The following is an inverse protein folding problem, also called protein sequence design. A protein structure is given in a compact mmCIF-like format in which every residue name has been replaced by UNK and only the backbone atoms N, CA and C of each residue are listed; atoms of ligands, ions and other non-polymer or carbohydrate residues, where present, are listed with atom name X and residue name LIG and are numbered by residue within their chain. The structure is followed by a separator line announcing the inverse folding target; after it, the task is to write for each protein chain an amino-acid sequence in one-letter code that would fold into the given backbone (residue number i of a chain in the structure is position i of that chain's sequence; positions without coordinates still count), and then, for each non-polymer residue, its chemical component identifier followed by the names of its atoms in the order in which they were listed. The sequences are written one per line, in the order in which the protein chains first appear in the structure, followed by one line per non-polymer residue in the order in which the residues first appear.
data_IF_248830773348
#
_entry.id   IF_248830773348
#
_cell.length_a   1.000
_cell.length_b   1.000
_cell.length_c   1.000
_cell.angle_alpha   90.00
_cell.angle_beta   90.00
_cell.angle_gamma   90.00
#
_symmetry.space_group_name_H-M   'P 1'
#
loop_
_entity.id
_entity.type
_entity.pdbx_description
1 polymer ?
#
# COMPACT_ATOMS: atom_id res chain seq x y z
N UNK A 1 -4.41 -52.65 59.68
CA UNK A 1 -4.41 -53.32 58.39
C UNK A 1 -4.25 -52.53 57.57
N UNK A 2 -3.01 -52.24 56.64
CA UNK A 2 -2.88 -51.33 55.21
C UNK A 2 -2.82 -49.78 55.42
N UNK A 3 -1.46 -49.73 55.42
CA UNK A 3 -0.58 -48.89 53.99
C UNK A 3 -0.57 -48.54 53.33
N UNK A 4 -0.09 -47.24 52.63
CA UNK A 4 0.37 -46.30 52.01
C UNK A 4 0.25 -44.94 51.89
N UNK A 5 1.69 -44.06 52.71
CA UNK A 5 2.45 -43.52 51.29
C UNK A 5 2.64 -42.27 50.45
N UNK A 6 3.13 -41.91 50.84
CA UNK A 6 3.51 -40.18 50.42
C UNK A 6 3.44 -39.13 49.71
N UNK A 7 3.78 -37.62 49.55
CA UNK A 7 3.00 -37.13 49.60
C UNK A 7 3.74 -36.68 47.52
N UNK A 8 3.23 -36.40 46.41
CA UNK A 8 3.48 -36.30 44.92
C UNK A 8 4.24 -34.75 44.97
N UNK A 9 5.43 -34.87 44.50
CA UNK A 9 6.30 -33.44 43.80
C UNK A 9 5.57 -33.24 42.87
N UNK A 10 5.22 -32.31 42.29
CA UNK A 10 5.09 -32.11 41.17
C UNK A 10 6.36 -31.37 40.15
N UNK A 11 7.06 -32.03 39.69
CA UNK A 11 8.03 -31.62 38.37
C UNK A 11 7.26 -30.34 38.07
N UNK A 12 8.02 -29.08 37.61
CA UNK A 12 7.88 -28.18 36.54
C UNK A 12 8.72 -28.49 35.09
N UNK A 13 7.85 -29.21 33.39
CA UNK A 13 8.00 -30.08 32.92
C UNK A 13 8.79 -28.36 31.75
N UNK A 14 10.02 -28.07 32.12
CA UNK A 14 10.44 -26.80 30.87
C UNK A 14 10.13 -27.26 29.67
N UNK A 15 9.75 -26.90 29.27
CA UNK A 15 9.10 -27.14 27.79
C UNK A 15 10.47 -26.21 27.04
N UNK A 16 11.72 -26.91 26.14
CA UNK A 16 12.70 -26.13 25.53
C UNK A 16 12.11 -24.37 24.42
N UNK A 17 11.86 -23.74 24.62
CA UNK A 17 12.30 -22.82 23.75
C UNK A 17 12.86 -23.05 22.08
N UNK A 18 12.21 -23.33 21.12
CA UNK A 18 12.80 -23.78 20.02
C UNK A 18 12.92 -22.00 19.57
N UNK A 19 14.28 -21.84 19.74
CA UNK A 19 15.15 -20.74 19.28
C UNK A 19 15.97 -21.54 17.59
N UNK A 20 15.06 -20.53 16.74
CA UNK A 20 15.30 -20.62 15.81
C UNK A 20 14.16 -20.23 14.51
N UNK A 21 14.55 -18.86 14.11
CA UNK A 21 14.98 -17.85 13.00
C UNK A 21 14.60 -16.57 12.82
N UNK A 22 15.96 -16.00 13.04
CA UNK A 22 16.24 -14.90 12.28
C UNK A 22 16.19 -14.56 11.42
N UNK A 23 15.24 -14.51 10.60
CA UNK A 23 15.06 -13.76 9.03
C UNK A 23 15.36 -12.47 9.63
N UNK A 24 16.29 -12.00 9.70
CA UNK A 24 16.66 -10.22 9.35
C UNK A 24 16.51 -10.00 7.66
N UNK A 25 15.65 -10.17 7.41
CA UNK A 25 15.55 -10.00 5.60
C UNK A 25 16.04 -8.18 5.27
N UNK A 26 17.17 -8.18 5.13
CA UNK A 26 17.53 -7.03 4.77
C UNK A 26 16.69 -6.44 3.89
N UNK A 27 15.56 -5.74 3.90
CA UNK A 27 14.98 -4.65 3.85
C UNK A 27 15.51 -3.79 2.19
N UNK A 28 16.45 -3.37 2.19
CA UNK A 28 17.63 -2.57 1.10
C UNK A 28 17.67 -3.07 -0.56
N UNK A 29 17.17 -4.52 -0.34
CA UNK A 29 17.57 -5.17 -1.72
C UNK A 29 15.81 -6.09 -1.55
N UNK A 30 14.68 -5.14 -2.07
CA UNK A 30 13.28 -5.49 -2.64
C UNK A 30 12.98 -4.47 -3.44
N UNK A 31 12.91 -5.02 -4.97
CA UNK A 31 11.94 -4.31 -5.15
C UNK A 31 9.87 -3.82 -4.63
N UNK A 32 10.26 -2.40 -4.06
CA UNK A 32 9.45 -2.08 -3.20
C UNK A 32 8.68 -1.01 -3.47
N UNK A 33 9.50 -0.07 -4.97
CA UNK A 33 8.80 1.10 -5.50
C UNK A 33 8.08 0.97 -6.95
N UNK A 34 7.20 1.69 -7.22
CA UNK A 34 6.90 1.71 -8.55
C UNK A 34 7.32 1.69 -9.84
N UNK A 35 8.35 2.55 -9.41
CA UNK A 35 9.58 2.35 -10.65
C UNK A 35 10.69 1.46 -10.81
N UNK A 36 11.41 0.49 -9.84
CA UNK A 36 11.98 -0.47 -9.34
C UNK A 36 11.35 -1.53 -10.31
N UNK A 37 9.58 -1.97 -9.76
CA UNK A 37 8.87 -3.33 -10.44
C UNK A 37 8.26 -2.72 -12.16
N UNK A 38 9.46 -1.92 -12.75
CA UNK A 38 8.63 -1.35 -13.99
C UNK A 38 10.74 -0.87 -15.14
N UNK A 39 11.10 -1.18 -14.52
CA UNK A 39 12.54 -1.24 -14.95
C UNK A 39 13.21 -2.47 -15.48
N UNK A 40 13.01 -3.78 -15.55
CA UNK A 40 13.39 -4.82 -15.99
C UNK A 40 14.68 -5.03 -15.22
N UNK A 41 14.91 -4.57 -13.85
CA UNK A 41 16.43 -4.65 -13.21
C UNK A 41 16.21 -5.30 -11.94
N UNK A 42 16.84 -6.88 -11.91
CA UNK A 42 16.54 -7.53 -10.55
C UNK A 42 17.36 -6.53 -9.47
N UNK A 43 17.17 -5.53 -8.98
CA UNK A 43 17.29 -4.66 -8.06
C UNK A 43 17.47 -5.71 -6.50
N UNK A 44 17.60 -6.70 -6.43
CA UNK A 44 17.65 -7.58 -5.24
C UNK A 44 18.10 -9.06 -5.55
N UNK A 45 18.60 -8.65 -6.69
CA UNK A 45 19.45 -10.38 -7.20
C UNK A 45 19.06 -11.60 -7.36
N UNK A 46 17.54 -11.57 -6.81
CA UNK A 46 16.80 -13.21 -6.26
C UNK A 46 16.65 -13.68 -7.76
N UNK A 47 16.97 -12.62 -8.73
CA UNK A 47 16.49 -13.82 -9.92
C UNK A 47 15.31 -13.31 -11.05
N UNK A 48 14.23 -12.94 -10.39
CA UNK A 48 13.12 -12.25 -10.86
C UNK A 48 13.62 -11.08 -11.10
N UNK A 49 12.50 -9.99 -11.79
CA UNK A 49 12.19 -9.15 -12.44
C UNK A 49 11.29 -8.28 -12.08
N UNK A 50 10.95 -7.20 -11.92
CA UNK A 50 9.49 -6.40 -11.80
C UNK A 50 8.45 -7.18 -11.35
N UNK A 51 7.63 -7.95 -12.31
CA UNK A 51 6.44 -8.67 -11.86
C UNK A 51 6.73 -10.24 -11.72
N UNK A 52 7.47 -10.38 -11.70
CA UNK A 52 8.02 -11.89 -11.24
C UNK A 52 8.56 -11.74 -10.54
N UNK A 53 8.28 -10.64 -9.38
CA UNK A 53 9.09 -10.64 -8.16
C UNK A 53 8.08 -10.02 -7.13
N UNK A 54 7.53 -11.49 -6.35
CA UNK A 54 6.47 -11.29 -4.99
C UNK A 54 6.35 -10.20 -4.23
N UNK A 55 7.58 -9.02 -4.47
CA UNK A 55 7.34 -7.82 -3.73
C UNK A 55 6.58 -6.73 -4.87
N UNK A 56 6.61 -7.13 -5.77
CA UNK A 56 5.49 -5.84 -6.77
C UNK A 56 4.54 -6.41 -7.04
N UNK A 57 3.70 -7.90 -6.41
CA UNK A 57 2.08 -7.57 -6.51
C UNK A 57 1.47 -7.19 -5.81
N UNK A 58 2.53 -5.93 -5.06
CA UNK A 58 1.18 -4.98 -4.15
C UNK A 58 0.52 -4.21 -5.34
N UNK A 59 1.39 -4.15 -6.72
CA UNK A 59 0.99 -2.75 -7.63
C UNK A 59 -0.06 -3.68 -8.74
N UNK A 60 -0.93 -2.77 -8.39
CA UNK A 60 -2.23 -3.10 -9.50
C UNK A 60 -1.54 -4.09 -11.21
N UNK A 61 -0.78 -3.17 -11.52
CA UNK A 61 -0.40 -3.47 -12.89
C UNK A 61 0.32 -4.95 -12.49
N UNK A 62 1.11 -5.83 -11.48
CA UNK A 62 1.37 -6.77 -11.53
C UNK A 62 0.72 -7.82 -10.54
N UNK A 63 -0.56 -7.21 -10.61
CA UNK A 63 -1.72 -7.99 -9.59
C UNK A 63 -2.59 -8.52 -10.25
N UNK A 64 -2.58 -8.65 -11.52
CA UNK A 64 -3.65 -8.84 -12.92
C UNK A 64 -5.17 -9.11 -12.63
N UNK A 65 -5.99 -7.76 -12.85
CA UNK A 65 -7.59 -8.62 -13.68
C UNK A 65 -6.99 -8.54 -14.89
N UNK A 66 -5.72 -8.49 -15.90
CA UNK A 66 -5.82 -8.55 -17.54
C UNK A 66 -4.59 -9.17 -17.02
N UNK A 67 -4.45 -10.40 -16.55
CA UNK A 67 -3.51 -11.21 -17.01
C UNK A 67 -3.91 -11.91 -18.55
N UNK A 68 -2.39 -11.85 -19.40
CA UNK A 68 -2.07 -12.40 -19.95
C UNK A 68 -3.39 -12.47 -21.18
N UNK A 69 -3.52 -11.96 -22.10
CA UNK A 69 -4.92 -11.33 -22.48
C UNK A 69 -4.98 -12.15 -24.02
N UNK A 70 -3.75 -12.19 -24.79
CA UNK A 70 -3.36 -12.91 -25.83
C UNK A 70 -2.07 -14.17 -25.18
N UNK A 71 -2.07 -14.53 -24.65
CA UNK A 71 -1.35 -15.88 -24.09
C UNK A 71 -0.02 -15.99 -24.37
N UNK A 72 0.85 -15.25 -24.58
CA UNK A 72 2.33 -15.17 -25.50
C UNK A 72 3.35 -15.04 -24.23
N UNK A 73 2.58 -15.14 -22.88
CA UNK A 73 3.96 -15.09 -21.86
C UNK A 73 4.92 -13.92 -21.63
N UNK A 74 4.72 -12.41 -22.08
CA UNK A 74 5.76 -11.90 -21.77
C UNK A 74 3.98 -10.43 -21.00
N UNK A 75 4.61 -10.26 -19.81
CA UNK A 75 3.94 -9.51 -18.72
C UNK A 75 4.47 -8.14 -18.60
N UNK A 76 5.06 -7.72 -20.39
CA UNK A 76 5.62 -6.13 -19.90
C UNK A 76 4.70 -4.65 -20.25
N UNK A 77 3.52 -5.23 -20.50
CA UNK A 77 2.17 -4.39 -21.37
C UNK A 77 2.58 -3.26 -22.66
N UNK A 78 3.81 -4.02 -23.37
CA UNK A 78 3.98 -3.32 -24.67
C UNK A 78 3.13 -4.00 -26.05
N UNK A 79 2.27 -3.12 -26.36
CA UNK A 79 1.57 -3.99 -27.64
C UNK A 79 2.36 -2.73 -28.81
N UNK A 80 3.24 -2.74 -28.86
CA UNK A 80 4.30 -2.23 -29.92
C UNK A 80 5.14 -3.07 -30.72
N UNK A 81 5.73 -4.29 -30.21
CA UNK A 81 6.16 -5.41 -30.50
C UNK A 81 5.72 -6.24 -31.69
N UNK A 82 4.77 -6.42 -32.25
CA UNK A 82 3.62 -7.63 -32.36
C UNK A 82 3.95 -7.39 -33.98
N UNK A 83 4.97 -8.67 -34.59
CA UNK A 83 5.07 -8.73 -35.94
C UNK A 83 4.19 -9.77 -35.94
N UNK A 84 3.30 -10.01 -37.50
CA UNK A 84 2.24 -10.47 -37.78
C UNK A 84 2.34 -11.81 -37.19
N UNK A 85 1.61 -12.58 -36.01
CA UNK A 85 1.48 -13.70 -35.57
C UNK A 85 0.33 -14.33 -35.68
N UNK A 86 -0.70 -15.06 -36.35
CA UNK A 86 -1.81 -15.37 -36.98
C UNK A 86 -2.61 -15.67 -36.46
N UNK A 87 -3.87 -15.31 -36.52
CA UNK A 87 -5.11 -15.72 -35.13
C UNK A 87 -5.52 -17.02 -35.26
N UNK A 88 -5.78 -17.63 -34.15
CA UNK A 88 -6.73 -19.06 -34.18
C UNK A 88 -8.09 -18.89 -34.81
N UNK A 89 -8.40 -19.77 -35.21
CA UNK A 89 -10.09 -19.92 -35.43
C UNK A 89 -10.93 -19.23 -36.97
N UNK A 90 -9.93 -19.71 -38.28
CA UNK A 90 -10.32 -19.78 -39.17
C UNK A 90 -10.52 -21.61 -39.70
N UNK A 91 -11.94 -21.69 -39.82
CA UNK A 91 -12.15 -22.94 -40.18
C UNK A 91 -11.67 -23.48 -41.55
N UNK A 92 -11.00 -24.35 -41.63
CA UNK A 92 -10.20 -25.34 -43.06
C UNK A 92 -11.57 -25.71 -43.83
N UNK A 93 -11.18 -24.46 -44.73
CA UNK A 93 -12.05 -24.31 -46.06
C UNK A 93 -12.05 -25.28 -47.03
N UNK A 94 -11.28 -25.99 -47.72
CA UNK A 94 -10.34 -26.96 -48.68
C UNK A 94 -9.83 -28.10 -48.32
N UNK A 95 -9.53 -28.53 -47.31
CA UNK A 95 -9.80 -30.34 -47.19
C UNK A 95 -8.81 -31.00 -47.57
N UNK A 96 -7.46 -30.11 -47.29
CA UNK A 96 -5.71 -30.57 -48.12
C UNK A 96 -5.36 -31.21 -46.62
N UNK A 97 -5.61 -30.81 -45.31
CA UNK A 97 -5.23 -30.81 -44.61
C UNK A 97 -3.80 -30.78 -44.59
N UNK A 98 -2.99 -29.29 -44.25
CA UNK A 98 -1.42 -28.63 -44.13
C UNK A 98 -1.38 -27.34 -43.61
N UNK A 99 -1.01 -27.66 -42.50
CA UNK A 99 -0.63 -26.57 -41.52
C UNK A 99 0.78 -25.91 -41.22
N UNK A 100 1.65 -25.78 -42.28
CA UNK A 100 3.00 -24.72 -41.72
C UNK A 100 2.64 -23.82 -43.07
N UNK A 101 3.08 -22.41 -43.20
CA UNK A 101 3.00 -21.44 -43.99
C UNK A 101 4.50 -21.28 -44.88
N UNK A 102 4.73 -22.72 -45.58
CA UNK A 102 5.86 -22.62 -46.37
C UNK A 102 5.84 -22.95 -47.52
N UNK A 103 5.41 -21.75 -48.59
CA UNK A 103 5.90 -21.90 -50.10
C UNK A 103 6.39 -21.72 -50.89
N UNK A 104 7.92 -22.07 -50.33
CA UNK A 104 8.97 -22.59 -51.09
C UNK A 104 9.52 -23.94 -51.37
N UNK A 105 9.40 -24.33 -52.35
CA UNK A 105 9.65 -25.74 -52.71
C UNK A 105 10.78 -26.25 -52.37
N UNK A 106 10.87 -27.81 -52.44
CA UNK A 106 10.81 -29.02 -52.60
C UNK A 106 12.83 -29.64 -51.94
N UNK A 107 12.60 -30.15 -50.84
CA UNK A 107 13.22 -31.18 -50.72
C UNK A 107 13.77 -32.11 -51.70
N UNK A 108 15.44 -33.04 -51.25
CA UNK A 108 16.18 -33.46 -52.62
C UNK A 108 16.09 -35.25 -52.55
N UNK A 109 16.70 -35.14 -53.72
CA UNK A 109 17.50 -36.72 -54.13
C UNK A 109 16.66 -38.34 -54.91
N UNK A 110 16.89 -37.77 -56.06
CA UNK A 110 18.12 -38.82 -56.49
C UNK A 110 17.86 -39.16 -57.91
N UNK A 111 18.60 -38.89 -59.04
CA UNK A 111 19.57 -40.13 -60.16
C UNK A 111 18.89 -40.45 -60.89
N UNK A 112 19.63 -41.18 -62.15
CA UNK A 112 20.74 -40.73 -62.80
C UNK A 112 20.33 -40.21 -64.24
N UNK A 113 21.26 -39.78 -64.80
CA UNK A 113 21.69 -40.16 -66.45
C UNK A 113 21.78 -39.51 -67.39
N UNK A 114 22.94 -38.66 -68.32
CA UNK A 114 23.58 -38.44 -69.59
C UNK A 114 22.92 -37.11 -70.15
N UNK A 115 24.19 -36.39 -70.17
CA UNK A 115 24.40 -35.51 -72.01
C UNK A 115 23.85 -34.02 -71.34
N UNK A 116 25.23 -33.08 -71.72
CA UNK A 116 26.30 -32.47 -72.37
C UNK A 116 25.83 -31.22 -73.01
N UNK A 117 26.71 -29.75 -72.48
CA UNK A 117 27.11 -29.14 -73.28
C UNK A 117 27.19 -27.88 -72.61
N UNK A 118 29.01 -27.19 -72.43
CA UNK A 118 29.69 -26.45 -72.51
C UNK A 118 28.94 -25.06 -72.91
N UNK A 119 29.81 -23.92 -71.89
CA UNK A 119 30.09 -23.22 -72.36
C UNK A 119 31.40 -22.56 -71.07
N UNK A 120 32.73 -22.23 -71.35
CA UNK A 120 33.75 -21.41 -70.47
C UNK A 120 33.30 -19.94 -70.07
N UNK A 121 33.96 -19.45 -69.36
CA UNK A 121 34.65 -18.15 -69.18
C UNK A 121 35.12 -18.05 -67.63
N UNK A 122 36.36 -18.24 -67.82
CA UNK A 122 37.38 -17.64 -66.35
C UNK A 122 37.12 -16.25 -66.53
N UNK A 123 38.22 -15.60 -65.42
CA UNK A 123 38.92 -14.63 -64.70
C UNK A 123 39.24 -13.84 -63.83
N UNK A 124 40.33 -14.66 -62.80
CA UNK A 124 41.20 -13.80 -62.25
C UNK A 124 41.30 -12.64 -61.94
N UNK A 125 41.65 -12.22 -60.76
CA UNK A 125 42.37 -10.91 -60.67
C UNK A 125 42.78 -11.13 -58.95
N UNK A 126 43.88 -11.40 -58.81
CA UNK A 126 44.06 -10.62 -57.20
C UNK A 126 45.40 -9.61 -57.23
N UNK A 127 45.11 -8.82 -56.24
CA UNK A 127 46.21 -7.75 -55.90
C UNK A 127 46.80 -7.41 -54.61
N UNK A 128 47.48 -8.31 -53.57
CA UNK A 128 47.72 -8.13 -52.85
C UNK A 128 48.45 -6.38 -53.15
N UNK A 129 48.54 -5.60 -51.34
CA UNK A 129 50.17 -4.77 -51.22
C UNK A 129 49.81 -4.03 -50.06
N UNK A 130 51.17 -5.18 -49.15
CA UNK A 130 51.61 -4.50 -47.50
C UNK A 130 52.46 -3.32 -47.87
N UNK A 131 51.63 -2.76 -46.55
CA UNK A 131 53.21 -2.13 -46.01
C UNK A 131 53.41 -1.67 -44.25
N UNK A 132 54.14 -2.43 -44.43
CA UNK A 132 55.14 -1.79 -43.29
C UNK A 132 55.61 -0.50 -42.83
N UNK A 133 55.77 -0.34 -41.27
CA UNK A 133 56.68 0.71 -41.00
C UNK A 133 56.83 0.65 -39.21
N UNK A 134 57.40 -0.46 -38.85
CA UNK A 134 58.49 0.13 -37.86
C UNK A 134 58.89 1.47 -36.99
N UNK A 135 58.86 2.05 -35.71
CA UNK A 135 59.74 2.93 -35.15
C UNK A 135 59.47 2.34 -33.69
N UNK A 136 60.31 2.11 -33.18
CA UNK A 136 60.85 2.06 -31.75
C UNK A 136 61.47 3.13 -31.44
N UNK A 137 61.50 3.38 -29.91
CA UNK A 137 62.33 4.26 -29.29
C UNK A 137 62.20 3.68 -27.94
N UNK A 138 62.77 2.99 -27.35
CA UNK A 138 63.09 3.05 -25.89
C UNK A 138 63.49 4.70 -25.50
N UNK A 139 63.14 5.25 -23.92
CA UNK A 139 64.18 5.80 -22.94
C UNK A 139 63.84 5.09 -21.67
N UNK A 140 64.59 4.46 -21.73
CA UNK A 140 64.33 3.94 -20.02
C UNK A 140 64.93 5.16 -18.80
N UNK A 141 64.16 4.95 -17.55
CA UNK A 141 64.81 5.76 -17.04
C UNK A 141 64.06 5.44 -15.43
N UNK A 142 64.91 3.95 -14.73
CA UNK A 142 64.81 4.10 -13.11
C UNK A 142 64.60 5.02 -12.47
N UNK A 143 63.83 5.30 -11.81
CA UNK A 143 64.23 5.50 -10.02
C UNK A 143 63.53 4.99 -8.78
N UNK A 144 64.00 3.81 -8.42
CA UNK A 144 63.48 3.31 -7.17
C UNK A 144 63.78 4.87 -5.89
N UNK A 145 62.84 4.89 -5.43
CA UNK A 145 62.64 5.45 -3.96
C UNK A 145 61.01 4.88 -3.10
N UNK A 146 60.99 4.41 -1.68
CA UNK A 146 60.75 4.92 -0.97
C UNK A 146 59.03 4.37 -0.65
N UNK A 147 59.11 3.18 -0.06
CA UNK A 147 57.96 3.01 0.10
C UNK A 147 58.31 3.36 1.82
N UNK A 148 57.09 4.02 2.51
CA UNK A 148 56.33 4.88 3.73
C UNK A 148 54.66 4.60 3.24
N UNK A 149 53.91 3.50 3.42
CA UNK A 149 53.62 3.44 4.99
C UNK A 149 52.84 4.74 5.46
N UNK A 150 51.73 4.92 4.93
CA UNK A 150 50.67 5.55 5.96
C UNK A 150 49.42 5.10 5.18
N UNK A 151 48.57 4.11 5.86
CA UNK A 151 47.67 3.88 5.55
C UNK A 151 46.25 5.04 6.14
N UNK A 152 46.38 5.73 5.44
CA UNK A 152 44.94 6.38 5.76
C UNK A 152 44.16 6.02 4.88
N UNK A 153 43.66 4.95 5.21
CA UNK A 153 42.67 4.08 4.60
C UNK A 153 41.12 5.00 5.08
N UNK A 154 40.23 5.46 4.51
CA UNK A 154 39.07 4.88 4.51
C UNK A 154 38.32 5.72 6.08
N UNK A 155 37.86 7.09 5.96
CA UNK A 155 37.33 7.70 6.97
C UNK A 155 36.29 8.74 6.63
N UNK A 156 36.12 9.11 5.48
CA UNK A 156 35.57 10.16 4.74
C UNK A 156 34.68 9.03 3.54
N UNK A 157 33.45 8.92 3.57
CA UNK A 157 32.35 9.70 3.68
C UNK A 157 31.01 8.84 3.59
N UNK A 158 31.07 7.67 4.20
CA UNK A 158 29.92 6.96 4.54
C UNK A 158 29.28 6.66 6.20
N UNK A 159 29.03 8.20 6.68
CA UNK A 159 27.90 8.50 7.37
C UNK A 159 26.85 8.97 6.35
N UNK A 160 25.75 7.65 5.79
CA UNK A 160 24.67 7.84 5.88
C UNK A 160 24.26 7.74 7.15
N UNK A 161 24.42 8.66 7.76
CA UNK A 161 23.10 9.32 8.56
C UNK A 161 22.03 8.54 8.66
N UNK A 162 21.42 7.61 9.31
CA UNK A 162 19.97 6.99 9.12
C UNK A 162 19.06 7.93 9.91
N UNK A 163 18.90 9.08 8.48
CA UNK A 163 18.12 10.41 8.98
C UNK A 163 16.63 9.82 8.72
N UNK A 164 16.23 9.31 9.83
CA UNK A 164 14.70 8.83 9.66
C UNK A 164 13.87 10.01 8.96
N UNK A 165 12.72 9.64 8.19
CA UNK A 165 12.13 10.71 7.50
C UNK A 165 11.65 11.36 8.13
N UNK A 166 11.12 12.71 8.29
CA UNK A 166 10.43 13.77 8.99
C UNK A 166 8.69 13.00 9.28
N UNK A 167 8.42 13.26 10.36
CA UNK A 167 6.94 13.04 10.63
C UNK A 167 6.48 13.27 9.44
N UNK A 168 5.15 12.74 9.14
CA UNK A 168 3.88 13.20 8.23
C UNK A 168 3.30 14.11 8.76
N UNK A 169 3.28 15.71 7.75
CA UNK A 169 2.07 16.31 8.42
C UNK A 169 1.60 16.93 6.81
N UNK A 170 0.47 17.16 6.88
CA UNK A 170 -0.35 17.98 5.55
C UNK A 170 -1.71 18.57 6.49
N UNK A 171 -1.86 19.61 6.11
CA UNK A 171 -2.59 20.96 6.46
C UNK A 171 -3.73 21.30 5.57
N UNK A 172 -4.87 20.74 5.76
CA UNK A 172 -6.14 21.25 5.34
C UNK A 172 -6.77 22.44 5.60
N UNK A 173 -7.50 22.87 4.41
CA UNK A 173 -7.84 24.22 4.78
C UNK A 173 -9.05 24.20 4.58
N UNK A 174 -10.02 24.61 6.12
CA UNK A 174 -11.38 24.10 5.87
C UNK A 174 -12.25 25.16 5.63
N UNK A 175 -12.52 25.53 3.77
CA UNK A 175 -13.05 25.77 3.11
C UNK A 175 -14.41 25.44 2.35
N UNK A 176 -14.47 24.42 1.93
CA UNK A 176 -15.23 23.42 1.64
C UNK A 176 -14.68 23.04 -0.09
N UNK A 177 -13.88 22.99 -0.34
CA UNK A 177 -12.70 22.34 -1.23
C UNK A 177 -11.76 20.75 -0.44
N UNK A 178 -11.85 19.74 -1.38
CA UNK A 178 -11.57 18.82 -0.97
C UNK A 178 -9.63 18.82 -1.43
N UNK A 179 -9.18 19.12 0.02
CA UNK A 179 -7.88 19.54 -0.06
C UNK A 179 -6.82 18.22 0.18
N UNK A 180 -7.56 16.84 0.54
CA UNK A 180 -6.83 15.71 0.55
C UNK A 180 -6.00 15.09 -0.25
N UNK A 181 -5.33 14.58 -0.16
CA UNK A 181 -4.00 13.95 -1.02
C UNK A 181 -4.84 12.44 -1.06
N UNK A 182 -5.60 12.30 -2.24
CA UNK A 182 -6.15 11.12 -2.41
C UNK A 182 -5.58 10.09 -2.26
N UNK A 183 -4.64 8.44 -2.40
CA UNK A 183 -4.77 7.04 -1.99
C UNK A 183 -4.35 7.33 -0.31
N UNK A 184 -3.46 8.27 -0.10
CA UNK A 184 -2.78 8.47 1.05
C UNK A 184 -3.58 9.12 2.30
N UNK A 185 -4.63 9.55 1.94
CA UNK A 185 -5.72 10.21 3.30
C UNK A 185 -6.98 10.10 2.74
N UNK A 186 -7.68 9.40 1.66
CA UNK A 186 -8.95 8.91 1.40
C UNK A 186 -9.36 7.65 1.66
N UNK A 187 -9.81 7.01 2.76
CA UNK A 187 -10.36 5.76 3.04
C UNK A 187 -11.72 5.35 2.43
N UNK A 188 -11.59 4.25 1.95
CA UNK A 188 -12.82 3.63 1.61
C UNK A 188 -13.71 3.20 2.85
N UNK A 189 -15.12 3.06 2.80
CA UNK A 189 -15.56 3.04 4.37
C UNK A 189 -16.07 1.79 4.08
N UNK A 190 -17.32 1.76 4.82
CA UNK A 190 -18.62 0.30 4.39
C UNK A 190 -19.19 0.28 3.84
N UNK A 191 -19.45 2.02 3.26
CA UNK A 191 -20.52 2.06 2.29
C UNK A 191 -19.85 2.62 0.92
N UNK A 192 -20.19 2.13 -0.08
CA UNK A 192 -19.60 2.32 -1.35
C UNK A 192 -19.98 3.74 -2.24
N UNK A 193 -20.94 4.44 -1.76
CA UNK A 193 -21.05 5.90 -2.03
C UNK A 193 -20.50 6.82 -1.18
N UNK A 194 -19.49 6.52 -0.04
CA UNK A 194 -18.98 7.57 1.08
C UNK A 194 -17.47 7.16 1.33
N UNK A 195 -17.07 7.66 1.42
CA UNK A 195 -15.52 8.53 1.72
C UNK A 195 -15.58 9.20 2.39
N UNK A 196 -14.07 8.71 3.35
CA UNK A 196 -13.75 9.62 4.60
C UNK A 196 -12.73 9.46 4.65
N UNK A 197 -12.13 10.87 4.85
CA UNK A 197 -10.79 11.39 4.88
C UNK A 197 -9.76 11.81 6.18
N UNK A 198 -8.88 11.54 6.08
CA UNK A 198 -7.86 11.55 7.34
C UNK A 198 -6.59 11.99 7.06
N UNK A 199 -6.21 13.67 7.74
CA UNK A 199 -5.15 13.76 7.81
C UNK A 199 -4.73 15.00 8.87
N UNK A 200 -3.83 14.98 9.45
CA UNK A 200 -2.95 15.86 10.29
C UNK A 200 -1.95 16.39 10.25
N UNK A 201 -1.41 17.66 11.03
CA UNK A 201 -0.12 18.27 10.85
C UNK A 201 0.15 18.77 12.65
N UNK A 202 1.24 19.84 12.84
CA UNK A 202 1.62 19.62 14.02
C UNK A 202 0.38 20.14 15.10
N UNK A 203 -0.46 20.70 14.81
CA UNK A 203 -1.99 21.49 15.58
C UNK A 203 -2.87 20.58 15.25
N UNK A 204 -3.27 20.01 14.15
CA UNK A 204 -5.01 20.01 14.05
C UNK A 204 -4.74 18.74 13.74
N UNK A 205 -5.58 17.84 13.68
CA UNK A 205 -6.54 16.62 13.36
C UNK A 205 -7.64 16.87 12.50
N UNK A 206 -7.73 16.94 10.92
CA UNK A 206 -8.53 16.78 10.10
C UNK A 206 -9.32 15.52 9.93
N UNK A 207 -10.67 16.00 9.57
CA UNK A 207 -11.49 14.93 9.15
C UNK A 207 -12.46 15.25 8.56
N UNK A 208 -12.77 15.18 7.18
CA UNK A 208 -13.55 14.85 6.64
C UNK A 208 -14.78 13.71 5.93
N UNK A 209 -15.54 13.98 5.24
CA UNK A 209 -16.60 12.60 4.95
C UNK A 209 -17.43 13.41 3.74
N UNK A 210 -17.62 12.37 2.52
CA UNK A 210 -18.31 13.07 1.54
C UNK A 210 -19.64 11.76 0.99
N UNK A 211 -20.13 12.15 1.03
CA UNK A 211 -21.85 11.39 0.49
C UNK A 211 -23.01 12.46 0.43
N UNK A 212 -23.67 11.58 -0.53
CA UNK A 212 -25.30 11.67 -0.43
C UNK A 212 -26.06 12.24 0.67
N UNK A 213 -25.66 11.41 2.04
CA UNK A 213 -26.29 11.90 3.13
C UNK A 213 -25.96 13.08 3.54
N UNK A 214 -24.39 13.13 3.49
CA UNK A 214 -23.98 14.87 3.89
C UNK A 214 -24.73 15.96 2.60
N UNK A 215 -25.13 15.61 1.62
CA UNK A 215 -25.34 16.59 0.37
C UNK A 215 -26.73 16.64 0.89
N UNK A 216 -27.49 15.86 1.41
CA UNK A 216 -28.87 16.18 1.62
C UNK A 216 -29.36 16.73 2.52
N UNK A 217 -28.51 16.75 3.63
CA UNK A 217 -28.48 17.60 4.70
C UNK A 217 -29.84 17.31 5.70
N UNK A 218 -29.97 15.56 6.43
CA UNK A 218 -31.07 15.27 7.26
C UNK A 218 -30.47 15.39 8.57
N UNK A 219 -31.63 15.69 8.96
CA UNK A 219 -31.20 16.18 10.78
C UNK A 219 -31.39 15.01 11.87
N UNK A 220 -31.67 14.25 10.87
CA UNK A 220 -31.24 12.36 11.92
C UNK A 220 -29.99 11.85 11.49
N UNK A 221 -29.03 12.75 11.25
CA UNK A 221 -27.88 11.47 10.32
C UNK A 221 -26.81 12.58 11.05
N UNK A 222 -26.13 11.73 11.42
CA UNK A 222 -24.99 12.31 11.96
C UNK A 222 -23.16 11.80 11.82
N UNK A 223 -22.22 12.89 11.50
CA UNK A 223 -20.91 11.90 11.56
C UNK A 223 -20.36 12.18 12.99
N UNK A 224 -20.16 10.46 12.94
CA UNK A 224 -19.71 10.51 14.51
C UNK A 224 -17.85 10.10 14.53
N UNK A 225 -17.33 10.92 15.44
CA UNK A 225 -15.45 10.90 15.16
C UNK A 225 -15.17 10.60 16.59
N UNK A 226 -14.91 9.74 16.81
CA UNK A 226 -14.47 8.88 18.34
C UNK A 226 -12.84 8.89 18.63
N UNK A 227 -12.35 9.82 19.21
CA UNK A 227 -11.24 9.62 19.33
C UNK A 227 -10.55 9.42 21.24
N UNK A 228 -9.63 8.76 20.98
CA UNK A 228 -8.68 7.48 22.01
C UNK A 228 -7.76 8.71 22.01
N UNK A 229 -7.57 9.25 23.36
CA UNK A 229 -6.28 10.67 23.46
C UNK A 229 -5.36 9.68 23.85
N UNK A 230 -5.21 8.47 24.54
CA UNK A 230 -4.11 8.15 25.02
C UNK A 230 -4.06 6.10 24.46
N UNK A 231 -3.85 6.03 23.46
CA UNK A 231 -3.97 4.59 22.82
C UNK A 231 -3.58 3.33 23.10
N UNK A 232 -4.00 2.64 23.68
CA UNK A 232 -3.42 1.60 24.37
C UNK A 232 -3.44 1.42 26.21
N UNK A 233 -3.81 2.41 26.32
CA UNK A 233 -3.96 2.88 27.95
C UNK A 233 -5.17 1.37 28.43
N UNK A 234 -6.20 0.91 27.95
CA UNK A 234 -7.14 0.60 28.44
C UNK A 234 -8.48 1.64 29.01
N UNK A 235 -7.84 2.83 29.47
CA UNK A 235 -8.67 4.21 29.83
C UNK A 235 -9.42 4.43 28.80
N UNK A 236 -10.66 5.19 29.75
CA UNK A 236 -11.82 5.24 28.15
C UNK A 236 -12.88 4.68 28.06
N UNK A 237 -14.01 4.29 27.21
CA UNK A 237 -15.03 3.89 26.99
C UNK A 237 -15.02 3.06 26.53
N UNK A 238 -15.63 1.59 26.66
CA UNK A 238 -15.85 0.42 25.80
C UNK A 238 -17.28 0.80 24.57
N UNK A 239 -17.80 1.40 25.12
CA UNK A 239 -18.92 1.83 24.26
C UNK A 239 -19.34 3.09 23.89
N UNK A 240 -19.87 3.75 22.87
CA UNK A 240 -19.95 4.99 22.75
C UNK A 240 -21.29 5.34 22.95
N UNK A 241 -21.67 6.87 22.45
CA UNK A 241 -22.92 7.42 22.98
C UNK A 241 -24.38 6.66 21.98
N UNK A 242 -24.80 6.38 23.14
CA UNK A 242 -26.24 5.74 22.18
C UNK A 242 -26.97 6.74 21.25
N UNK A 243 -27.35 6.31 20.06
CA UNK A 243 -27.86 7.71 19.30
C UNK A 243 -29.43 6.73 19.00
N UNK A 244 -30.30 7.09 19.66
CA UNK A 244 -31.92 6.56 19.49
C UNK A 244 -31.61 5.15 19.99
N UNK A 245 -31.29 4.27 18.93
CA UNK A 245 -31.28 2.73 19.63
C UNK A 245 -30.15 2.13 19.40
N UNK A 246 -29.01 2.77 18.51
CA UNK A 246 -27.78 2.49 18.41
C UNK A 246 -26.60 2.97 18.79
N UNK A 247 -25.40 2.00 19.55
CA UNK A 247 -24.34 2.31 19.97
C UNK A 247 -23.24 1.86 19.85
N UNK A 248 -22.36 2.35 19.46
CA UNK A 248 -21.07 2.08 18.75
C UNK A 248 -20.06 0.70 20.26
N UNK A 249 -19.40 0.12 19.91
CA UNK A 249 -18.81 -1.27 20.72
C UNK A 249 -17.19 -1.02 19.95
N UNK A 250 -16.39 -0.60 21.18
CA UNK A 250 -15.01 -0.43 20.47
C UNK A 250 -14.41 -1.86 20.79
N UNK A 251 -13.27 -2.05 20.30
CA UNK A 251 -12.30 -3.08 19.60
C UNK A 251 -11.99 -2.82 21.17
N UNK A 252 -10.34 -4.05 21.74
CA UNK A 252 -9.95 -4.04 23.04
C UNK A 252 -8.98 -3.10 23.02
N UNK A 253 -7.71 -2.55 21.89
CA UNK A 253 -6.99 -1.52 21.58
C UNK A 253 -7.57 -0.11 21.81
N UNK A 254 -9.04 -0.08 21.49
CA UNK A 254 -9.35 1.36 21.13
C UNK A 254 -10.57 1.92 22.25
N UNK A 255 -10.39 2.55 23.20
CA UNK A 255 -10.96 3.52 24.45
C UNK A 255 -11.19 4.72 24.15
N UNK A 256 -12.32 5.06 23.50
CA UNK A 256 -12.36 6.54 23.25
C UNK A 256 -12.58 7.76 24.53
N UNK A 257 -12.01 8.44 24.97
CA UNK A 257 -12.25 9.72 25.79
C UNK A 257 -13.57 10.94 25.36
N UNK A 258 -12.95 10.88 23.81
CA UNK A 258 -13.49 12.11 22.73
C UNK A 258 -14.50 11.83 22.00
N UNK A 259 -15.94 12.20 21.97
CA UNK A 259 -16.70 11.92 20.80
C UNK A 259 -16.99 13.36 20.17
N UNK A 260 -16.78 13.59 18.71
CA UNK A 260 -16.97 15.00 17.88
C UNK A 260 -17.87 14.17 17.58
N UNK A 261 -19.50 14.92 17.43
CA UNK A 261 -20.58 14.48 16.84
C UNK A 261 -20.98 15.91 16.08
N UNK A 262 -21.27 15.69 14.96
CA UNK A 262 -21.61 17.12 13.50
C UNK A 262 -23.10 16.54 12.94
N UNK A 263 -24.25 17.10 12.97
CA UNK A 263 -25.42 16.62 12.33
C UNK A 263 -25.35 16.84 10.50
N UNK A 264 -25.83 16.38 9.75
CA UNK A 264 -25.85 16.87 8.28
C UNK A 264 -27.11 17.66 8.14
N UNK A 265 -27.32 17.97 8.78
CA UNK A 265 -28.50 19.63 8.87
C UNK A 265 -27.81 20.72 8.91
N UNK A 266 -26.22 20.56 9.21
CA UNK A 266 -25.07 21.49 9.81
C UNK A 266 -25.90 22.40 10.76
N UNK A 267 -26.84 21.92 11.92
CA UNK A 267 -27.21 23.07 12.60
C UNK A 267 -26.65 22.63 13.76
N UNK A 268 -26.29 21.44 14.00
CA UNK A 268 -25.77 20.88 15.66
C UNK A 268 -24.37 20.37 15.28
N UNK A 269 -23.43 20.60 16.46
CA UNK A 269 -22.45 20.35 16.35
C UNK A 269 -21.89 20.29 18.17
N UNK A 270 -20.87 19.16 18.61
CA UNK A 270 -20.76 19.07 19.65
C UNK A 270 -19.57 18.14 20.03
N UNK A 271 -18.84 18.38 21.38
CA UNK A 271 -17.46 17.42 21.64
C UNK A 271 -18.27 16.76 23.34
N UNK A 272 -17.85 15.81 23.05
CA UNK A 272 -18.40 15.02 24.45
C UNK A 272 -17.22 14.53 24.96
N UNK A 273 -16.80 14.72 26.37
CA UNK A 273 -15.85 13.67 26.92
C UNK A 273 -16.35 12.83 27.59
N UNK A 274 -16.10 11.54 27.98
CA UNK A 274 -15.81 10.62 28.62
C UNK A 274 -15.09 10.61 29.82
N UNK A 275 -15.81 10.41 31.04
CA UNK A 275 -15.09 10.34 32.31
C UNK A 275 -15.41 9.61 33.25
N UNK A 276 -14.59 9.18 34.45
CA UNK A 276 -15.60 8.70 35.56
C UNK A 276 -16.68 7.58 35.43
N UNK A 277 -16.17 7.03 34.20
CA UNK A 277 -17.42 5.70 33.52
C UNK A 277 -18.38 5.78 32.78
N UNK A 278 -18.60 7.02 32.76
CA UNK A 278 -19.46 7.75 31.90
C UNK A 278 -19.52 9.03 30.80
N UNK A 279 -20.25 8.65 29.52
CA UNK A 279 -19.92 10.00 28.76
C UNK A 279 -20.92 11.10 29.27
N UNK A 280 -20.05 12.45 29.31
CA UNK A 280 -20.77 13.47 30.34
C UNK A 280 -22.03 14.34 29.08
N UNK A 281 -21.61 15.73 29.59
CA UNK A 281 -23.41 16.24 28.56
C UNK A 281 -21.94 16.63 27.29
N UNK A 282 -22.64 16.75 26.47
CA UNK A 282 -22.43 17.21 25.39
C UNK A 282 -22.29 19.08 25.30
N UNK A 283 -20.73 19.41 25.09
CA UNK A 283 -20.64 20.83 24.53
C UNK A 283 -20.67 21.44 23.31
N UNK A 284 -21.94 22.05 22.82
CA UNK A 284 -22.66 22.06 21.86
C UNK A 284 -22.07 23.65 21.56
N UNK A 285 -20.58 23.60 21.44
CA UNK A 285 -20.37 25.19 20.61
C UNK A 285 -18.49 24.64 21.02
N UNK A 286 -18.33 23.34 20.12
CA UNK A 286 -16.85 22.82 20.73
C UNK A 286 -15.63 23.87 19.40
N UNK A 287 -14.70 23.77 20.22
CA UNK A 287 -13.64 24.61 19.61
C UNK A 287 -13.38 23.97 18.02
N UNK A 288 -13.89 23.38 17.32
CA UNK A 288 -14.09 22.58 16.02
C UNK A 288 -14.42 23.69 14.61
N UNK A 289 -13.20 23.73 14.10
CA UNK A 289 -13.86 24.31 12.92
C UNK A 289 -14.49 23.54 11.61
N UNK A 290 -15.76 23.57 11.39
CA UNK A 290 -16.51 22.91 10.52
C UNK A 290 -17.11 23.63 9.62
N UNK A 291 -16.52 23.07 8.26
CA UNK A 291 -17.04 23.83 6.62
C UNK A 291 -18.06 22.16 5.86
N UNK A 292 -19.03 22.76 5.27
CA UNK A 292 -20.00 21.86 4.79
C UNK A 292 -20.23 22.31 3.18
N UNK A 293 -19.55 21.80 2.13
CA UNK A 293 -20.13 21.96 0.97
C UNK A 293 -20.68 21.10 -0.19
N UNK A 294 -22.01 21.21 -0.34
CA UNK A 294 -22.31 20.31 -1.05
C UNK A 294 -22.47 19.04 -0.37
N UNK A 295 -22.16 17.63 -1.17
CA UNK A 295 -22.13 16.33 -0.35
C UNK A 295 -20.77 16.07 0.61
N UNK A 296 -20.45 17.29 0.70
CA UNK A 296 -18.53 17.31 1.55
C UNK A 296 -18.94 18.53 2.56
N UNK A 297 -18.18 17.82 4.14
CA UNK A 297 -18.16 18.23 4.72
C UNK A 297 -16.69 17.58 5.71
N UNK A 298 -16.12 18.70 6.56
CA UNK A 298 -14.86 18.55 6.78
C UNK A 298 -14.43 19.66 8.23
N UNK A 299 -13.55 18.81 9.35
CA UNK A 299 -13.53 19.47 10.77
C UNK A 299 -12.35 19.41 10.91
N UNK A 300 -11.75 20.42 11.68
CA UNK A 300 -10.46 20.78 11.82
C UNK A 300 -10.55 20.79 13.68
N UNK A 301 -9.97 19.84 14.30
CA UNK A 301 -9.85 19.80 15.76
C UNK A 301 -8.26 19.68 16.07
N UNK A 302 -8.53 20.75 16.69
CA UNK A 302 -6.77 21.07 17.90
C UNK A 302 -6.67 19.78 18.71
N UNK A 303 -5.31 19.80 18.73
CA UNK A 303 -4.45 18.64 19.38
C UNK A 303 -5.36 18.99 20.65
N UNK A 304 -4.20 20.51 21.24
CA UNK A 304 -4.71 20.90 22.43
C UNK A 304 -5.63 20.75 23.05
N UNK A 305 -7.29 20.66 22.16
CA UNK A 305 -8.67 20.42 22.96
C UNK A 305 -8.60 19.17 23.34
N UNK A 306 -7.38 17.98 23.05
CA UNK A 306 -7.25 16.76 22.90
C UNK A 306 -6.61 16.45 24.04
N UNK A 307 -5.44 17.55 24.71
CA UNK A 307 -4.42 17.70 25.48
C UNK A 307 -3.23 17.29 25.12
N UNK A 308 -3.07 17.73 23.82
CA UNK A 308 -1.94 17.60 23.35
C UNK A 308 -1.46 16.22 22.90
N UNK A 309 -1.92 15.19 22.59
CA UNK A 309 -1.66 13.72 22.78
C UNK A 309 -0.77 13.69 21.32
N UNK A 310 0.25 12.69 21.87
CA UNK A 310 1.24 12.43 20.44
C UNK A 310 0.89 11.58 19.61
N UNK A 311 -0.18 10.65 20.26
CA UNK A 311 -0.86 9.34 19.72
C UNK A 311 -2.05 9.48 19.88
N UNK A 312 -3.40 9.55 18.72
CA UNK A 312 -5.13 9.22 18.96
C UNK A 312 -5.17 8.01 17.87
N UNK A 313 -5.85 7.36 18.55
CA UNK A 313 -7.12 6.59 18.16
C UNK A 313 -7.88 7.28 17.53
N UNK A 314 -8.50 7.29 16.21
CA UNK A 314 -9.84 7.66 15.59
C UNK A 314 -10.60 6.43 14.94
N UNK A 315 -11.74 6.48 15.37
CA UNK A 315 -13.02 6.02 14.32
C UNK A 315 -14.14 6.96 14.17
N UNK A 316 -14.41 6.55 13.06
CA UNK A 316 -15.43 7.58 12.56
C UNK A 316 -16.44 6.63 11.84
N UNK A 317 -17.67 7.26 11.83
CA UNK A 317 -18.70 6.47 11.22
C UNK A 317 -19.69 7.37 11.03
N UNK A 318 -20.95 7.18 10.18
CA UNK A 318 -22.42 7.87 9.78
C UNK A 318 -23.51 7.44 10.99
N UNK A 319 -24.42 7.71 11.98
CA UNK A 319 -25.39 6.85 12.24
C UNK A 319 -26.82 8.04 11.49
N UNK A 320 -27.79 7.17 11.17
CA UNK A 320 -29.10 8.06 11.24
C UNK A 320 -29.68 7.22 12.31
N UNK A 321 -30.06 8.38 13.35
CA UNK A 321 -30.72 7.98 14.24
C UNK A 321 -32.51 7.92 14.09
N UNK A 322 -33.13 8.11 12.92
CA UNK A 322 -34.32 8.28 13.11
C UNK A 322 -35.15 7.24 13.82
N UNK A 323 -36.36 7.02 14.29
CA UNK A 323 -36.71 6.41 14.77
C UNK A 323 -37.62 5.55 13.82
N UNK A 324 -37.22 3.54 13.97
CA UNK A 324 -37.57 3.17 13.02
C UNK A 324 -37.16 3.01 11.67
N UNK A 325 -36.21 3.52 11.53
CA UNK A 325 -34.91 4.08 10.31
C UNK A 325 -33.60 4.04 10.48
N UNK A 326 -33.35 3.47 11.79
CA UNK A 326 -31.52 3.47 12.98
C UNK A 326 -31.43 2.11 11.78
N UNK A 327 -29.92 3.11 10.99
CA UNK A 327 -29.05 2.74 10.18
C UNK A 327 -27.29 3.08 10.81
N UNK A 328 -26.17 2.31 11.01
CA UNK A 328 -25.17 2.61 11.47
C UNK A 328 -24.40 2.57 9.52
N UNK A 329 -22.94 3.59 9.00
CA UNK A 329 -23.15 3.33 8.07
C UNK A 329 -21.63 3.93 7.49
N UNK A 330 -21.21 4.32 6.39
CA UNK A 330 -19.94 5.13 6.40
C UNK A 330 -18.67 4.78 7.60
N UNK A 331 -18.47 3.84 7.87
CA UNK A 331 -17.36 3.44 9.06
C UNK A 331 -16.17 3.44 7.93
N UNK A 332 -15.48 4.49 9.16
CA UNK A 332 -13.53 4.01 8.64
C UNK A 332 -13.10 2.83 8.41
N UNK A 333 -12.60 2.52 7.46
CA UNK A 333 -12.35 1.65 6.53
C UNK A 333 -13.40 0.47 6.28
N UNK A 334 -13.12 0.03 5.41
CA UNK A 334 -13.76 -0.94 4.43
C UNK A 334 -13.97 -2.24 5.37
N UNK A 335 -14.76 -2.48 5.50
CA UNK A 335 -14.97 -3.85 6.63
C UNK A 335 -14.97 -4.01 8.25
N UNK A 336 -15.20 -2.63 8.52
CA UNK A 336 -15.04 -2.01 9.99
C UNK A 336 -16.06 -2.76 10.87
N UNK A 337 -17.44 -2.51 9.93
CA UNK A 337 -18.65 -3.47 10.47
C UNK A 337 -19.87 -3.60 8.82
N UNK A 338 -20.49 -4.15 8.95
CA UNK A 338 -21.50 -4.59 7.67
C UNK A 338 -22.66 -3.76 8.29
N UNK A 339 -22.85 -2.46 7.03
CA UNK A 339 -23.98 -1.68 7.07
C UNK A 339 -25.24 -2.14 7.45
N UNK A 340 -25.85 -1.45 8.49
CA UNK A 340 -26.73 -2.12 8.87
C UNK A 340 -27.59 -1.51 10.13
N UNK A 341 -29.02 -2.45 10.70
CA UNK A 341 -29.55 -1.53 11.85
C UNK A 341 -28.33 -2.46 13.37
N UNK A 342 -27.89 -1.67 14.09
CA UNK A 342 -27.97 -2.40 15.45
C UNK A 342 -28.10 -1.98 16.59
N UNK A 343 -28.36 -2.61 17.78
CA UNK A 343 -28.18 -2.51 18.68
C UNK A 343 -26.74 -2.05 19.69
N UNK A 344 -25.74 -3.02 19.18
CA UNK A 344 -24.55 -2.42 19.30
C UNK A 344 -23.38 -3.04 18.16
N UNK A 345 -23.33 -1.44 17.35
CA UNK A 345 -22.42 -1.51 16.16
C UNK A 345 -21.08 -2.11 16.31
N UNK A 346 -20.68 -3.06 15.66
CA UNK A 346 -19.31 -3.96 16.09
C UNK A 346 -18.25 -2.98 15.49
N UNK A 347 -17.53 -2.28 16.09
CA UNK A 347 -16.61 -1.47 15.20
C UNK A 347 -15.02 -2.38 15.39
N UNK A 348 -14.87 -2.90 14.17
CA UNK A 348 -13.56 -3.86 13.79
C UNK A 348 -11.98 -3.50 13.58
N UNK A 349 -12.31 -2.03 13.57
CA UNK A 349 -10.53 -0.98 13.04
C UNK A 349 -11.03 0.17 13.47
N UNK A 350 -9.32 0.87 13.64
CA UNK A 350 -9.45 2.30 14.30
C UNK A 350 -8.50 2.76 13.72
N UNK A 351 -8.00 3.53 13.51
CA UNK A 351 -6.99 4.57 12.59
C UNK A 351 -6.40 5.00 14.18
N UNK A 352 -4.53 4.61 13.85
CA UNK A 352 -3.77 5.41 14.92
C UNK A 352 -2.76 6.53 14.05
N UNK A 353 -3.37 7.62 15.02
CA UNK A 353 -2.53 8.87 14.57
C UNK A 353 -1.16 8.77 14.83
N UNK A 354 0.07 8.44 14.20
CA UNK A 354 0.70 8.80 15.18
C UNK A 354 1.49 10.01 14.51
N UNK A 355 1.86 11.16 15.56
CA UNK A 355 2.41 12.65 15.31
C UNK A 355 4.26 12.12 14.48
N UNK A 356 4.31 11.60 15.08
CA UNK A 356 6.11 11.08 15.23
C UNK A 356 6.14 10.46 14.01
N UNK A 357 5.22 9.83 13.35
CA UNK A 357 5.63 9.17 12.23
C UNK A 357 5.50 9.74 10.69
N UNK A 358 6.63 9.31 10.09
CA UNK A 358 6.68 9.49 8.81
C UNK A 358 4.93 8.68 7.74
N UNK A 359 4.55 7.55 8.62
CA UNK A 359 3.77 6.70 7.45
C UNK A 359 2.04 7.85 7.38
N UNK A 360 1.91 8.54 6.25
CA UNK A 360 0.72 8.59 5.75
C UNK A 360 -0.60 7.99 6.22
N UNK A 361 -1.62 8.52 6.71
CA UNK A 361 -2.86 8.33 7.58
C UNK A 361 -3.33 7.30 6.91
N UNK A 362 -3.66 6.92 5.41
CA UNK A 362 -4.18 5.51 5.11
C UNK A 362 -2.93 4.45 4.83
N UNK A 363 -1.96 4.45 5.27
CA UNK A 363 -0.91 3.14 5.00
C UNK A 363 -1.60 1.94 6.20
N UNK A 364 -0.98 1.14 5.71
CA UNK A 364 -1.49 -0.38 6.56
C UNK A 364 -0.82 -0.30 7.90
N UNK A 365 0.16 0.10 8.30
CA UNK A 365 0.59 0.44 9.63
C UNK A 365 -0.26 1.19 10.87
N UNK A 366 -0.97 1.93 10.34
CA UNK A 366 -1.56 2.82 10.74
C UNK A 366 -3.40 2.22 10.82
N UNK A 367 -3.73 1.12 10.14
CA UNK A 367 -4.42 0.30 10.80
C UNK A 367 -4.84 -0.62 11.93
N UNK A 368 -5.27 -0.22 12.43
CA UNK A 368 -5.45 -1.24 13.88
C UNK A 368 -6.90 -1.80 13.78
N UNK A 369 -6.48 -3.43 14.40
CA UNK A 369 -8.08 -3.98 14.93
C UNK A 369 -8.55 -3.96 16.42
#
# INVERSE_FOLDING_TARGET
MGKHLLPGWLAIVALPILAGCPATEDTSHREADIAECRDRIDNDEDGATDCEDSGCWIYAFCSGTDGDADGDGDWDGDTTDDGPETPPDAADADGDGDWDGDTTDDGPEAAPDAADADADADADADADADADADADADADADADADADADADADADADADADVSPPPYAHTIVIDGANDFVGADERFATTSSAYFAYVSWDAAQLYVAYEGPDVGSGGSQRWVHVYLDTDPGSGLGAAEGVTYNTQRPVFPSGFRPERLFAWRADNVYQSLTTYAGGAWGAPDPAPPVTTFRAGDYVEFAIAFADLGAPARVGVVSLMINEQPMGEWSYAGLYAGSFVDGYYASIPVGFWLLVDRASAAAPNASANRRP
#
